data_IF_571549068205
#
_entry.id   IF_571549068205
#
_cell.length_a   1.000
_cell.length_b   1.000
_cell.length_c   1.000
_cell.angle_alpha   90.00
_cell.angle_beta   90.00
_cell.angle_gamma   90.00
#
_symmetry.space_group_name_H-M   'P 1'
#
loop_
_entity.id
_entity.type
_entity.pdbx_description
1 polymer ?
#
# COMPACT_ATOMS: atom_id res chain seq x y z
N UNK A 1 3.51 15.39 -23.15
CA UNK A 1 5.63 15.66 -22.93
C UNK A 1 5.89 14.34 -22.27
N UNK A 2 6.70 13.76 -22.63
CA UNK A 2 7.19 12.62 -22.11
C UNK A 2 7.75 13.11 -20.73
N UNK A 3 7.85 12.28 -19.49
CA UNK A 3 8.04 12.51 -18.52
C UNK A 3 9.38 11.61 -18.11
N UNK A 4 9.84 11.87 -17.13
CA UNK A 4 11.48 11.16 -16.61
C UNK A 4 11.68 10.95 -15.61
N UNK A 5 11.07 9.75 -14.70
CA UNK A 5 11.48 9.95 -13.17
C UNK A 5 12.89 9.10 -13.22
N UNK A 6 14.02 9.61 -12.45
CA UNK A 6 15.17 9.65 -12.34
C UNK A 6 15.35 8.50 -10.97
N UNK A 7 15.10 7.38 -10.96
CA UNK A 7 15.40 6.02 -10.29
C UNK A 7 16.07 5.18 -10.56
N UNK A 8 16.54 4.19 -9.91
CA UNK A 8 17.57 3.15 -10.30
C UNK A 8 15.89 2.10 -10.87
N UNK A 9 16.17 1.31 -11.36
CA UNK A 9 14.87 0.29 -11.34
C UNK A 9 14.71 -0.34 -10.52
N UNK A 10 15.82 -0.45 -9.64
CA UNK A 10 16.20 -1.89 -8.55
C UNK A 10 15.01 -1.00 -7.12
N UNK A 11 15.12 0.45 -7.55
CA UNK A 11 14.15 0.69 -6.42
C UNK A 11 13.01 0.95 -6.46
N UNK A 12 12.61 0.92 -7.77
CA UNK A 12 11.23 0.82 -8.06
C UNK A 12 10.67 -0.60 -8.03
N UNK A 13 11.52 -1.36 -7.97
CA UNK A 13 10.87 -3.19 -7.47
C UNK A 13 11.46 -3.31 -6.28
N UNK A 14 12.22 -2.77 -5.31
CA UNK A 14 11.91 -2.72 -4.22
C UNK A 14 10.89 -2.23 -3.34
N UNK A 15 10.59 -1.01 -3.97
CA UNK A 15 9.35 -0.26 -3.99
C UNK A 15 8.20 -1.13 -4.05
N UNK A 16 7.60 -1.84 -5.18
CA UNK A 16 6.93 -2.73 -5.52
C UNK A 16 6.84 -4.03 -4.11
N UNK A 17 8.03 -4.24 -4.19
CA UNK A 17 8.12 -6.18 -3.36
C UNK A 17 7.89 -5.47 -1.40
N UNK A 18 8.10 -4.30 -1.17
CA UNK A 18 7.82 -3.64 -0.09
C UNK A 18 6.07 -3.78 -0.15
N UNK A 19 5.59 -2.75 -0.56
CA UNK A 19 4.15 -2.59 -1.08
C UNK A 19 3.11 -4.21 -1.22
N UNK A 20 3.75 -5.15 -1.45
CA UNK A 20 2.99 -6.35 -1.38
C UNK A 20 3.47 -6.79 -0.08
N UNK A 21 4.56 -7.43 0.29
CA UNK A 21 4.80 -7.64 1.84
C UNK A 21 3.93 -6.97 2.86
N UNK A 22 3.79 -5.36 2.53
CA UNK A 22 2.58 -4.65 3.33
C UNK A 22 1.32 -5.46 3.14
N UNK A 23 0.90 -5.48 2.01
CA UNK A 23 -0.24 -6.06 1.58
C UNK A 23 -0.81 -7.09 2.27
N UNK A 24 0.01 -8.37 2.28
CA UNK A 24 0.14 -9.98 2.88
C UNK A 24 0.01 -9.61 4.31
N UNK A 25 0.86 -8.76 4.52
CA UNK A 25 1.07 -8.45 6.36
C UNK A 25 -0.08 -7.88 6.67
N UNK A 26 -0.80 -6.58 6.07
CA UNK A 26 -2.06 -6.30 6.80
C UNK A 26 -3.09 -6.70 5.96
N UNK A 27 -2.94 -7.67 5.79
CA UNK A 27 -4.27 -8.77 4.84
C UNK A 27 -4.50 -9.88 5.69
N UNK A 28 -3.33 -10.43 6.74
CA UNK A 28 -3.35 -11.39 7.28
C UNK A 28 -3.80 -10.66 8.90
N UNK A 29 -3.30 -9.58 9.28
CA UNK A 29 -3.91 -9.04 10.22
C UNK A 29 -5.56 -8.76 10.60
N UNK A 30 -5.64 -7.88 9.51
CA UNK A 30 -7.23 -7.91 9.95
C UNK A 30 -8.08 -9.10 9.91
N UNK A 31 -7.61 -10.01 8.91
CA UNK A 31 -8.50 -11.42 9.36
C UNK A 31 -8.19 -12.14 10.22
N UNK A 32 -6.91 -12.39 11.45
CA UNK A 32 -6.89 -12.34 12.80
C UNK A 32 -7.34 -11.90 13.60
N UNK A 33 -7.49 -10.02 13.66
CA UNK A 33 -8.43 -9.63 14.29
C UNK A 33 -9.99 -9.95 13.96
N UNK A 34 -10.73 -10.15 12.63
CA UNK A 34 -12.05 -10.12 12.28
C UNK A 34 -12.31 -11.78 13.30
N UNK A 35 -11.42 -12.73 12.78
CA UNK A 35 -12.00 -14.01 13.57
C UNK A 35 -11.09 -14.29 15.28
N UNK A 36 -10.98 -13.42 15.62
CA UNK A 36 -10.82 -13.14 16.91
C UNK A 36 -12.03 -13.86 18.12
N UNK A 37 -12.11 -14.79 19.01
CA UNK A 37 -13.56 -15.21 19.53
C UNK A 37 -13.46 -14.55 20.81
N UNK A 38 -14.57 -14.60 20.81
CA UNK A 38 -15.03 -13.60 22.49
C UNK A 38 -15.80 -14.57 23.14
N UNK A 39 -16.19 -15.57 22.99
CA UNK A 39 -16.89 -16.59 23.49
C UNK A 39 -17.15 -16.77 24.98
N UNK A 40 -16.10 -16.56 25.23
CA UNK A 40 -15.54 -16.92 26.70
C UNK A 40 -16.06 -15.26 27.42
N UNK A 41 -16.10 -14.29 26.89
CA UNK A 41 -16.18 -13.42 27.75
C UNK A 41 -17.22 -13.18 28.24
N UNK A 42 -17.18 -11.95 29.28
CA UNK A 42 -18.34 -11.03 29.50
C UNK A 42 -19.48 -10.16 28.60
N UNK A 43 -20.45 -10.39 28.53
CA UNK A 43 -21.00 -9.41 27.88
C UNK A 43 -20.57 -7.69 27.66
N UNK A 44 -20.53 -7.35 28.84
CA UNK A 44 -19.70 -5.88 28.56
C UNK A 44 -18.46 -5.93 27.96
N UNK A 45 -17.73 -6.83 28.52
CA UNK A 45 -16.06 -7.17 27.64
C UNK A 45 -16.66 -7.47 26.02
N UNK A 46 -17.37 -7.93 25.54
CA UNK A 46 -17.73 -8.50 24.34
C UNK A 46 -18.35 -7.34 23.64
N UNK A 47 -19.09 -6.63 24.19
CA UNK A 47 -19.39 -4.91 23.61
C UNK A 47 -18.01 -3.80 23.52
N UNK A 48 -16.83 -3.91 24.67
CA UNK A 48 -16.06 -3.38 24.54
C UNK A 48 -15.12 -3.53 23.00
N UNK A 49 -15.07 -5.16 23.26
CA UNK A 49 -14.00 -5.94 22.23
C UNK A 49 -14.65 -5.88 20.74
N UNK A 50 -15.76 -5.55 20.39
CA UNK A 50 -16.62 -5.73 19.09
C UNK A 50 -16.45 -4.08 18.73
N UNK A 51 -16.37 -3.43 19.72
CA UNK A 51 -16.87 -2.05 19.54
C UNK A 51 -15.23 -1.19 18.69
N UNK A 52 -14.09 -2.18 19.44
CA UNK A 52 -12.72 -2.04 18.78
C UNK A 52 -12.73 -2.61 17.51
N UNK A 53 -12.99 -4.26 17.56
CA UNK A 53 -12.31 -5.03 16.70
C UNK A 53 -12.85 -4.46 14.68
N UNK A 54 -14.33 -4.05 15.25
CA UNK A 54 -15.26 -3.94 14.02
C UNK A 54 -14.37 -2.68 13.10
N UNK A 55 -14.25 -1.57 13.41
CA UNK A 55 -13.55 -0.60 13.02
C UNK A 55 -12.14 -0.66 12.41
N UNK A 56 -11.37 -1.39 13.57
CA UNK A 56 -10.29 -1.60 13.23
C UNK A 56 -9.73 -2.46 12.07
N UNK A 57 -10.57 -3.43 11.91
CA UNK A 57 -10.44 -4.93 11.05
C UNK A 57 -10.57 -3.93 10.14
N UNK A 58 -11.80 -3.18 9.66
CA UNK A 58 -11.74 -2.43 8.74
C UNK A 58 -11.18 -1.42 7.78
N UNK A 59 -10.33 -0.74 8.90
CA UNK A 59 -9.16 -0.23 8.51
C UNK A 59 -8.38 -0.67 7.89
N UNK A 60 -7.77 -1.50 8.79
CA UNK A 60 -6.55 -2.57 8.39
C UNK A 60 -6.77 -3.19 6.77
N UNK A 61 -8.09 -3.66 6.69
CA UNK A 61 -8.77 -4.31 5.42
C UNK A 61 -8.35 -3.19 4.49
N UNK A 62 -8.84 -2.30 4.60
CA UNK A 62 -8.88 -0.51 3.36
C UNK A 62 -7.40 -0.55 3.19
N UNK A 63 -6.54 -0.43 4.47
CA UNK A 63 -4.85 -0.82 4.02
C UNK A 63 -3.83 -1.23 3.21
N UNK A 64 -4.40 -2.70 3.72
CA UNK A 64 -4.09 -3.74 2.73
C UNK A 64 -4.47 -3.89 0.74
N UNK A 65 -5.93 -3.13 1.29
CA UNK A 65 -6.35 -3.19 -0.59
C UNK A 65 -5.55 -2.24 -1.44
N UNK A 66 -5.39 -0.98 -0.19
CA UNK A 66 -4.16 0.15 -0.76
C UNK A 66 -2.90 -0.39 -0.86
N UNK A 67 -2.21 -0.69 0.25
CA UNK A 67 -0.87 -1.51 -0.38
C UNK A 67 -0.71 -2.05 -1.35
N UNK A 68 -1.78 -3.47 -1.72
CA UNK A 68 -1.97 -3.81 -2.68
C UNK A 68 -2.33 -3.29 -4.01
N UNK A 69 -2.80 -2.30 -4.16
CA UNK A 69 -3.27 -1.34 -5.37
C UNK A 69 -1.87 -0.59 -5.82
N UNK A 70 -1.25 -0.40 -4.63
CA UNK A 70 0.25 0.22 -5.02
C UNK A 70 1.11 -0.19 -5.76
N UNK A 71 1.10 -1.69 -4.98
CA UNK A 71 1.96 -2.58 -5.68
C UNK A 71 1.66 -2.89 -7.19
N UNK A 72 0.28 -2.80 -7.51
CA UNK A 72 -0.25 -3.53 -8.80
C UNK A 72 0.26 -2.13 -9.99
N UNK A 73 -0.30 -0.83 -9.00
CA UNK A 73 0.49 0.30 -9.89
C UNK A 73 1.81 0.94 -10.36
N UNK A 74 2.49 -0.06 -9.60
CA UNK A 74 4.20 0.26 -9.73
C UNK A 74 4.26 -0.84 -11.20
N UNK A 75 3.67 -2.39 -11.09
CA UNK A 75 3.73 -3.03 -12.59
C UNK A 75 2.82 -2.70 -13.51
N UNK A 76 1.94 -1.62 -13.60
CA UNK A 76 1.65 -0.63 -14.25
C UNK A 76 2.48 -0.23 -15.40
N UNK A 77 3.21 0.80 -14.32
CA UNK A 77 4.25 1.72 -15.18
C UNK A 77 5.12 0.83 -15.48
N UNK A 78 5.90 -0.62 -15.05
CA UNK A 78 6.87 -1.22 -15.42
C UNK A 78 6.79 -1.86 -17.28
N UNK A 79 5.11 -1.71 -17.67
CA UNK A 79 4.75 -1.60 -18.98
C UNK A 79 5.56 -0.65 -19.82
N UNK A 80 5.65 0.57 -19.25
CA UNK A 80 5.64 1.61 -19.74
C UNK A 80 6.56 2.46 -19.38
N UNK A 81 8.30 2.13 -19.50
CA UNK A 81 9.02 2.81 -19.60
C UNK A 81 9.56 4.02 -19.67
N UNK A 82 8.63 4.29 -20.75
CA UNK A 82 8.10 5.79 -21.30
C UNK A 82 7.30 6.19 -20.35
N UNK A 83 7.25 7.00 -19.42
CA UNK A 83 6.14 7.79 -18.49
C UNK A 83 5.14 8.32 -19.48
N UNK A 84 4.03 8.36 -19.36
CA UNK A 84 3.53 9.14 -20.70
C UNK A 84 3.22 10.69 -20.68
N UNK A 85 3.23 11.02 -19.45
CA UNK A 85 3.28 12.41 -18.85
C UNK A 85 3.77 12.41 -17.36
N UNK A 86 3.82 14.05 -17.19
CA UNK A 86 4.55 14.28 -15.88
C UNK A 86 3.65 13.81 -14.44
N UNK A 87 2.54 13.65 -14.80
CA UNK A 87 1.36 13.33 -13.48
C UNK A 87 1.46 11.98 -13.13
N UNK A 88 1.90 10.84 -14.10
CA UNK A 88 2.36 9.40 -13.47
C UNK A 88 3.93 9.41 -13.24
N UNK A 89 4.70 10.62 -13.52
CA UNK A 89 5.90 10.34 -13.13
C UNK A 89 5.83 10.68 -11.74
N UNK A 90 4.82 11.70 -11.01
CA UNK A 90 4.80 12.42 -9.64
C UNK A 90 4.38 11.41 -9.00
N UNK A 91 3.33 10.65 -9.53
CA UNK A 91 2.34 9.80 -8.97
C UNK A 91 3.31 8.27 -8.54
N UNK A 92 4.35 8.06 -9.56
CA UNK A 92 4.99 6.76 -9.09
C UNK A 92 6.37 7.05 -7.92
N UNK A 93 6.59 8.20 -7.86
CA UNK A 93 7.50 8.86 -7.32
C UNK A 93 7.35 8.64 -5.34
N UNK A 94 5.75 9.30 -5.66
CA UNK A 94 4.87 9.29 -3.93
C UNK A 94 4.50 8.07 -3.62
N UNK A 95 4.86 6.30 -4.68
CA UNK A 95 4.86 5.04 -4.11
C UNK A 95 6.09 4.50 -3.80
N UNK A 96 7.43 5.65 -4.09
CA UNK A 96 8.46 5.18 -3.61
C UNK A 96 9.05 5.54 -2.52
N UNK A 97 10.15 4.42 -1.66
CA UNK A 97 10.03 4.73 -0.50
C UNK A 97 11.13 6.18 -0.18
N UNK A 98 10.09 6.92 1.33
CA UNK A 98 10.85 8.44 1.52
C UNK A 98 11.92 9.15 1.02
N UNK A 99 13.31 8.29 1.07
CA UNK A 99 14.63 8.76 0.64
C UNK A 99 14.68 9.07 -0.90
N UNK A 100 13.52 8.62 -1.79
CA UNK A 100 13.07 8.77 -3.54
C UNK A 100 12.40 9.78 -3.56
N UNK A 101 11.17 10.39 -2.57
CA UNK A 101 10.22 11.15 -2.61
C UNK A 101 10.56 12.40 -3.43
N UNK A 102 12.00 12.73 -3.69
CA UNK A 102 12.72 14.14 -4.19
C UNK A 102 13.59 13.59 -4.82
N UNK A 103 13.21 12.77 -5.55
CA UNK A 103 13.50 11.98 -7.13
C UNK A 103 13.22 13.35 -7.69
N UNK A 104 14.14 13.90 -8.90
CA UNK A 104 13.77 14.38 -10.06
C UNK A 104 12.89 14.36 -10.90
N UNK A 105 11.96 14.70 -11.42
CA UNK A 105 10.87 14.27 -12.54
C UNK A 105 11.22 15.72 -13.71
N UNK A 106 11.87 15.14 -14.94
CA UNK A 106 12.03 16.12 -15.86
C UNK A 106 10.94 15.71 -17.32
N UNK A 107 10.79 16.79 -17.25
CA UNK A 107 9.78 16.74 -19.24
C UNK A 107 10.97 16.66 -19.92
N UNK A 108 10.54 15.76 -20.79
CA UNK A 108 11.50 15.68 -22.38
C UNK A 108 10.39 16.83 -23.52
#
# INVERSE_FOLDING_TARGET
>A
MTARLDVPFAVVQQARQRWDVAGDELDGAWRRLATTSTAELDTDVVAAVEGFREPWADELKAAAEQASGYAAEIVYFRGLVVVADQEQAERLRSLLPWAQHDAAVTGG
#
